data_IF_416781984764
#
_entry.id   IF_416781984764
#
_cell.length_a   1.000
_cell.length_b   1.000
_cell.length_c   1.000
_cell.angle_alpha   90.00
_cell.angle_beta   90.00
_cell.angle_gamma   90.00
#
_symmetry.space_group_name_H-M   'P 1'
#
loop_
_entity.id
_entity.type
_entity.pdbx_description
1 polymer ?
#
# COMPACT_ATOMS: atom_id res chain seq x y z
N UNK A 1 -4.62 16.09 -7.28
CA UNK A 1 -5.17 15.09 -6.23
C UNK A 1 -5.83 15.93 -5.61
N UNK A 2 -6.47 16.84 -4.54
CA UNK A 2 -7.15 17.58 -4.24
C UNK A 2 -8.61 17.28 -5.06
N UNK A 3 -8.97 18.09 -6.15
CA UNK A 3 -9.94 17.85 -7.36
C UNK A 3 -10.60 16.27 -6.78
N UNK A 4 -9.72 15.26 -7.03
CA UNK A 4 -10.42 14.15 -7.06
C UNK A 4 -10.69 13.89 -6.05
N UNK A 5 -10.39 14.33 -4.53
CA UNK A 5 -10.57 13.78 -3.58
C UNK A 5 -12.17 14.63 -3.05
N UNK A 6 -12.16 15.64 -3.77
CA UNK A 6 -13.29 16.56 -3.75
C UNK A 6 -14.77 15.84 -4.42
N UNK A 7 -14.23 15.38 -5.67
CA UNK A 7 -15.27 15.25 -6.47
C UNK A 7 -15.73 13.10 -5.91
N UNK A 8 -14.70 12.69 -5.29
CA UNK A 8 -14.83 11.41 -4.36
C UNK A 8 -14.86 10.56 -5.39
N UNK A 9 -14.97 10.06 -6.51
CA UNK A 9 -14.83 9.12 -7.61
C UNK A 9 -13.72 8.01 -6.82
N UNK A 10 -12.43 8.58 -6.53
CA UNK A 10 -11.45 7.85 -6.18
C UNK A 10 -11.42 6.81 -5.35
N UNK A 11 -12.43 6.94 -4.01
CA UNK A 11 -12.83 6.64 -3.25
C UNK A 11 -13.42 5.37 -3.52
N UNK A 12 -14.80 5.27 -4.31
CA UNK A 12 -15.01 3.59 -4.78
C UNK A 12 -13.71 2.97 -6.07
N UNK A 13 -13.62 3.45 -6.28
CA UNK A 13 -12.33 2.66 -6.92
C UNK A 13 -11.21 2.16 -6.35
N UNK A 14 -10.89 3.12 -5.10
CA UNK A 14 -9.81 2.23 -4.26
C UNK A 14 -10.54 1.33 -3.27
N UNK A 15 -11.64 1.39 -3.08
CA UNK A 15 -12.60 0.30 -2.29
C UNK A 15 -12.16 -1.02 -3.44
N UNK A 16 -12.59 -0.75 -4.13
CA UNK A 16 -13.08 -1.62 -5.30
C UNK A 16 -11.82 -2.04 -5.80
N UNK A 17 -10.67 -1.72 -6.09
CA UNK A 17 -9.42 -2.34 -5.75
C UNK A 17 -8.76 -3.37 -4.88
N UNK A 18 -9.03 -2.57 -3.35
CA UNK A 18 -8.29 -3.60 -2.65
C UNK A 18 -9.30 -5.25 -2.38
N UNK A 19 -10.51 -4.75 -2.89
CA UNK A 19 -11.36 -6.12 -3.20
C UNK A 19 -11.01 -6.85 -3.83
N UNK A 20 -10.52 -6.24 -4.96
CA UNK A 20 -10.88 -7.11 -5.83
C UNK A 20 -9.50 -7.78 -6.54
N UNK A 21 -8.56 -7.89 -5.22
CA UNK A 21 -7.62 -8.60 -5.47
C UNK A 21 -7.25 -10.18 -5.29
N UNK A 22 -6.68 -10.64 -6.03
CA UNK A 22 -6.53 -12.10 -6.43
C UNK A 22 -5.14 -12.91 -5.72
N UNK A 23 -5.26 -13.04 -4.10
CA UNK A 23 -4.38 -13.53 -3.10
C UNK A 23 -3.85 -14.35 -2.96
N UNK A 24 -2.50 -15.31 -2.78
CA UNK A 24 -2.07 -16.76 -2.20
C UNK A 24 -2.40 -16.72 -1.06
N UNK A 25 -3.23 -18.05 -0.36
CA UNK A 25 -3.27 -18.38 0.74
C UNK A 25 -2.29 -18.14 1.94
N UNK A 26 -2.21 -17.85 2.83
CA UNK A 26 -1.78 -17.55 4.26
C UNK A 26 -2.41 -18.03 5.25
N UNK A 27 -1.09 -18.80 6.15
CA UNK A 27 -1.63 -19.12 7.39
C UNK A 27 -2.25 -17.99 8.59
N UNK A 28 -3.50 -17.97 9.48
CA UNK A 28 -4.02 -17.39 10.16
C UNK A 28 -3.27 -17.48 11.55
N UNK A 29 -2.54 -16.42 12.38
CA UNK A 29 -1.80 -16.34 13.35
C UNK A 29 -2.80 -16.60 14.54
N UNK A 30 -2.60 -17.92 15.07
CA UNK A 30 -3.23 -17.66 16.65
C UNK A 30 -3.28 -16.57 17.77
N UNK A 31 -3.85 -16.56 18.34
CA UNK A 31 -3.53 -15.17 19.66
C UNK A 31 -1.97 -15.92 20.47
N UNK A 32 -1.84 -17.42 21.01
CA UNK A 32 -1.29 -17.67 21.06
C UNK A 32 0.58 -17.39 20.42
N UNK A 33 0.52 -17.86 19.14
CA UNK A 33 1.11 -17.47 18.19
C UNK A 33 2.08 -16.04 18.40
N UNK A 34 0.90 -15.01 18.52
CA UNK A 34 1.44 -13.63 18.74
C UNK A 34 1.75 -13.74 19.75
N UNK A 35 1.28 -14.27 21.03
CA UNK A 35 1.82 -13.88 22.65
C UNK A 35 3.29 -14.63 22.79
N UNK A 36 3.33 -15.50 21.99
CA UNK A 36 5.20 -16.59 22.46
C UNK A 36 6.02 -15.67 21.63
N UNK A 37 5.40 -14.75 20.39
CA UNK A 37 6.52 -13.74 19.86
C UNK A 37 6.92 -12.89 20.36
N UNK A 38 6.00 -12.10 21.26
CA UNK A 38 5.98 -11.33 22.32
C UNK A 38 5.41 -10.06 22.40
N UNK A 39 3.83 -10.38 20.83
CA UNK A 39 3.32 -9.71 20.95
C UNK A 39 1.73 -9.70 22.14
N UNK A 40 1.42 -8.39 22.38
CA UNK A 40 0.67 -8.32 23.32
C UNK A 40 -0.92 -8.11 23.01
N UNK A 41 -1.98 -7.95 23.68
CA UNK A 41 -3.06 -7.58 23.10
C UNK A 41 -3.33 -6.23 22.07
N UNK A 42 -2.23 -4.98 23.63
CA UNK A 42 -2.26 -3.73 22.60
C UNK A 42 -1.99 -3.91 21.33
N UNK A 43 -0.58 -4.14 21.07
CA UNK A 43 0.48 -4.61 20.18
C UNK A 43 -0.44 -5.32 19.33
N UNK A 44 -1.36 -5.95 19.43
CA UNK A 44 -2.30 -6.88 18.00
C UNK A 44 -2.96 -5.59 17.62
N UNK A 45 -3.57 -4.72 18.56
CA UNK A 45 -4.47 -4.01 18.34
C UNK A 45 -3.50 -2.83 17.25
N UNK A 46 -2.23 -2.41 18.02
CA UNK A 46 -1.51 -1.20 17.13
C UNK A 46 -1.11 -1.70 15.32
N UNK A 47 -0.81 -2.94 15.67
CA UNK A 47 -0.30 -3.93 14.29
C UNK A 47 -1.80 -3.45 13.55
N UNK A 48 -2.97 -4.07 13.60
CA UNK A 48 -3.81 -4.56 13.14
C UNK A 48 -4.06 -2.63 12.79
N UNK A 49 -4.35 -1.63 13.41
CA UNK A 49 -4.49 -0.50 12.90
C UNK A 49 -3.51 0.01 11.60
N UNK A 50 -2.22 -0.20 12.39
CA UNK A 50 -1.25 0.19 11.35
C UNK A 50 -1.58 -0.30 9.68
N UNK A 51 -1.94 -1.92 9.91
CA UNK A 51 -1.94 -2.28 8.75
C UNK A 51 -3.18 -1.74 7.68
N UNK A 52 -4.53 -1.87 8.51
CA UNK A 52 -5.64 -1.23 7.93
C UNK A 52 -5.53 0.65 7.54
N UNK A 53 -4.52 1.20 8.31
CA UNK A 53 -3.95 2.65 7.55
C UNK A 53 -3.33 2.74 6.44
N UNK A 54 -2.74 1.26 5.97
CA UNK A 54 -1.92 0.91 4.64
C UNK A 54 -2.97 1.03 3.89
N UNK A 55 -3.85 -0.16 4.44
CA UNK A 55 -4.60 -0.96 3.54
C UNK A 55 -5.71 -0.37 2.61
N UNK A 56 -6.17 1.21 3.23
CA UNK A 56 -6.80 2.02 2.89
C UNK A 56 -6.03 3.31 1.83
N UNK A 57 -5.13 3.48 2.76
CA UNK A 57 -4.32 5.13 1.90
C UNK A 57 -3.20 4.42 0.86
N UNK A 58 -3.01 2.98 0.69
CA UNK A 58 -2.16 2.79 -0.39
C UNK A 58 -2.85 2.57 -1.67
N UNK A 59 -4.11 2.11 -1.98
CA UNK A 59 -4.95 1.83 -3.15
C UNK A 59 -5.34 3.16 -3.49
N UNK A 60 -5.56 4.26 -2.21
CA UNK A 60 -6.35 5.32 -2.40
C UNK A 60 -5.29 6.18 -3.59
N UNK A 61 -3.76 6.14 -3.21
CA UNK A 61 -2.61 6.93 -3.58
C UNK A 61 -2.40 6.62 -5.26
N UNK A 62 -2.53 4.92 -5.17
CA UNK A 62 -2.38 4.43 -6.60
C UNK A 62 -3.14 4.60 -7.52
N UNK A 63 -4.67 4.42 -6.78
CA UNK A 63 -5.81 4.85 -7.90
C UNK A 63 -5.81 6.38 -8.29
N UNK A 64 -5.28 7.41 -7.50
CA UNK A 64 -4.92 8.87 -7.63
C UNK A 64 -3.95 9.12 -8.77
N UNK A 65 -2.68 8.79 -8.30
CA UNK A 65 -1.22 8.87 -8.79
C UNK A 65 -1.52 8.49 -10.48
N UNK A 66 -2.61 7.16 -10.61
CA UNK A 66 -2.56 6.38 -12.02
C UNK A 66 -3.98 7.44 -12.64
N UNK A 67 -4.20 8.28 -12.33
CA UNK A 67 -5.24 9.25 -12.89
C UNK A 67 -4.45 10.60 -13.16
N UNK A 68 -3.43 10.92 -12.80
CA UNK A 68 -2.84 11.92 -12.95
C UNK A 68 -1.81 11.67 -14.06
N UNK A 69 -1.04 10.17 -13.71
CA UNK A 69 -0.08 9.55 -15.06
C UNK A 69 -1.47 9.40 -16.62
N UNK A 70 -2.80 9.14 -16.53
CA UNK A 70 -3.75 9.26 -17.12
C UNK A 70 -3.83 10.51 -18.06
N UNK A 71 -3.51 11.49 -17.12
CA UNK A 71 -4.01 12.79 -18.29
C UNK A 71 -2.80 13.25 -18.76
N UNK A 72 -1.34 12.83 -18.13
CA UNK A 72 -0.27 13.57 -18.36
C UNK A 72 -0.26 13.03 -19.85
N UNK A 73 -0.23 11.49 -20.34
CA UNK A 73 -0.14 10.77 -21.24
C UNK A 73 -1.36 11.31 -21.93
N UNK A 74 -1.93 11.97 -22.02
CA UNK A 74 -3.20 11.80 -23.27
C UNK A 74 -4.40 10.95 -23.26
N UNK A 75 -4.72 10.09 -21.84
CA UNK A 75 -5.58 9.23 -21.62
C UNK A 75 -6.63 9.50 -21.00
N UNK A 76 -6.84 10.96 -20.64
CA UNK A 76 -7.53 11.50 -19.52
C UNK A 76 -8.86 11.41 -20.50
N UNK A 77 -9.78 11.21 -18.93
CA UNK A 77 -11.29 10.51 -19.45
C UNK A 77 -12.24 12.52 -19.13
N UNK A 78 -12.82 12.61 -20.31
CA UNK A 78 -13.78 13.89 -20.03
C UNK A 78 -14.29 13.99 -18.70
N UNK A 79 -14.54 15.22 -18.09
CA UNK A 79 -15.36 15.63 -16.68
C UNK A 79 -15.78 15.33 -16.31
N UNK A 80 -15.99 14.17 -15.17
CA UNK A 80 -16.78 13.87 -14.08
C UNK A 80 -17.76 14.66 -13.39
N UNK A 81 -19.51 13.44 -12.88
CA UNK A 81 -19.73 14.36 -11.98
C UNK A 81 -19.39 14.14 -10.64
N UNK A 82 -19.51 14.42 -9.61
CA UNK A 82 -19.42 14.22 -8.40
C UNK A 82 -20.09 12.95 -7.74
N UNK A 83 -18.76 12.22 -7.11
CA UNK A 83 -19.41 11.27 -6.78
C UNK A 83 -20.00 10.90 -5.25
N UNK A 84 -20.89 9.88 -4.63
CA UNK A 84 -20.95 10.24 -3.52
C UNK A 84 -20.01 9.01 -2.77
N UNK A 85 -19.52 10.03 -1.64
CA UNK A 85 -18.45 9.49 -0.85
C UNK A 85 -18.56 8.23 0.02
N UNK A 86 -18.31 7.23 -0.46
CA UNK A 86 -18.72 6.30 0.85
C UNK A 86 -18.59 6.63 2.01
N UNK A 87 -19.74 6.52 3.26
CA UNK A 87 -18.84 6.45 4.52
C UNK A 87 -18.10 6.15 4.97
N UNK A 88 -16.57 7.34 5.92
CA UNK A 88 -15.76 7.41 5.95
C UNK A 88 -15.83 6.37 7.34
N UNK A 89 -15.26 5.47 7.65
CA UNK A 89 -15.04 4.99 9.07
C UNK A 89 -13.90 6.26 9.89
N UNK A 90 -14.46 6.30 11.03
CA UNK A 90 -13.33 7.53 11.82
C UNK A 90 -12.25 7.30 11.86
N UNK A 91 -11.30 7.99 12.46
CA UNK A 91 -9.81 7.91 12.70
C UNK A 91 -9.70 6.73 13.74
N UNK A 92 -9.07 6.22 13.08
CA UNK A 92 -9.12 4.68 14.39
C UNK A 92 -7.78 5.23 14.88
N UNK A 93 -7.00 4.71 16.09
CA UNK A 93 -6.11 4.73 16.42
C UNK A 93 -4.88 4.85 15.57
N UNK A 94 -4.24 6.02 16.07
CA UNK A 94 -3.20 6.23 15.44
C UNK A 94 -1.79 5.20 15.31
N UNK A 95 -1.63 4.84 14.14
CA UNK A 95 -0.54 3.98 13.98
C UNK A 95 0.95 4.31 14.83
N UNK A 96 1.25 3.77 15.40
CA UNK A 96 3.01 4.40 16.29
C UNK A 96 3.60 5.20 15.31
N UNK A 97 4.46 5.93 15.83
CA UNK A 97 5.59 7.01 15.52
C UNK A 97 6.55 5.94 14.61
N UNK A 98 7.11 5.91 13.37
CA UNK A 98 8.15 5.26 12.92
C UNK A 98 9.37 5.65 13.28
N UNK A 99 10.42 3.77 14.28
CA UNK A 99 11.34 4.13 14.09
C UNK A 99 12.48 4.68 13.15
N UNK A 100 13.45 5.49 13.63
CA UNK A 100 14.43 5.62 12.59
C UNK A 100 15.45 4.73 12.91
N UNK A 101 16.37 4.05 11.93
CA UNK A 101 17.41 3.12 12.08
C UNK A 101 18.10 2.94 13.50
N UNK A 102 18.79 4.02 13.56
CA UNK A 102 19.61 4.30 14.72
C UNK A 102 19.00 4.14 16.13
N UNK A 103 17.82 4.03 16.15
CA UNK A 103 16.97 3.84 17.56
C UNK A 103 16.82 2.51 17.65
N UNK A 104 16.72 1.50 16.64
CA UNK A 104 16.54 -0.08 16.63
C UNK A 104 18.06 -0.54 16.87
N UNK A 105 17.66 -1.24 17.97
CA UNK A 105 18.62 -2.97 17.96
C UNK A 105 19.34 -3.24 16.84
N UNK A 106 20.58 -3.61 16.60
CA UNK A 106 20.87 -3.52 14.75
C UNK A 106 20.48 -4.96 14.33
N UNK A 107 20.06 -5.94 14.85
CA UNK A 107 19.28 -7.43 14.58
C UNK A 107 17.81 -7.14 14.05
N UNK A 108 17.28 -5.99 14.65
CA UNK A 108 15.77 -5.30 13.90
C UNK A 108 16.28 -4.85 13.09
N UNK A 109 16.65 -4.00 12.75
CA UNK A 109 17.09 -2.93 11.80
C UNK A 109 17.88 -3.81 10.45
N UNK A 110 18.31 -4.65 10.41
CA UNK A 110 18.38 -6.07 9.90
C UNK A 110 17.07 -6.48 9.34
N UNK A 111 16.14 -6.91 10.60
CA UNK A 111 15.20 -7.70 9.71
C UNK A 111 14.05 -6.71 9.16
N UNK A 112 14.61 -5.42 9.16
CA UNK A 112 13.44 -4.09 8.66
C UNK A 112 13.75 -4.32 7.07
N UNK A 113 15.23 -4.30 6.88
CA UNK A 113 15.67 -4.09 5.88
C UNK A 113 15.24 -5.87 5.09
N UNK A 114 15.49 -6.95 5.41
CA UNK A 114 15.08 -7.95 5.36
C UNK A 114 13.99 -8.39 4.63
N UNK A 115 12.59 -7.91 5.80
CA UNK A 115 11.25 -7.54 5.12
C UNK A 115 10.74 -6.54 3.96
N UNK A 116 11.60 -5.41 3.84
CA UNK A 116 11.30 -4.45 3.07
C UNK A 116 11.96 -5.09 1.55
N UNK A 117 12.50 -6.10 1.06
CA UNK A 117 13.15 -6.71 0.10
C UNK A 117 11.98 -7.75 -0.25
N UNK A 118 10.66 -8.32 1.07
CA UNK A 118 9.46 -8.78 0.44
C UNK A 118 8.47 -8.46 -0.55
N UNK A 119 8.18 -8.82 -1.74
CA UNK A 119 7.74 -7.83 -2.80
C UNK A 119 8.54 -6.80 -3.63
N UNK A 120 9.44 -6.92 -3.42
CA UNK A 120 10.84 -5.99 -4.14
C UNK A 120 11.29 -6.58 -5.22
N UNK A 121 11.54 -6.03 -6.75
CA UNK A 121 12.02 -6.14 -8.18
C UNK A 121 12.31 -5.39 -7.83
N UNK A 122 13.91 -5.52 -8.86
CA UNK A 122 14.82 -4.20 -9.78
C UNK A 122 14.98 -3.10 -8.82
N UNK A 123 14.29 -2.04 -9.32
CA UNK A 123 14.38 -0.45 -9.00
C UNK A 123 13.86 -0.36 -7.02
N UNK A 124 13.14 -1.59 -7.06
CA UNK A 124 12.29 -1.29 -5.76
C UNK A 124 12.67 -2.12 -4.89
N UNK A 125 14.04 -3.14 -4.78
CA UNK A 125 14.95 -2.96 -3.83
C UNK A 125 15.54 -2.01 -2.95
N UNK A 126 16.16 -0.69 -3.78
CA UNK A 126 16.84 0.46 -3.23
C UNK A 126 15.98 1.23 -2.75
N UNK A 127 14.30 1.03 -2.74
CA UNK A 127 13.34 1.79 -1.82
C UNK A 127 12.85 1.41 -0.59
N UNK A 128 13.43 2.28 0.42
CA UNK A 128 12.94 1.59 1.28
C UNK A 128 11.20 2.41 2.05
N UNK A 129 10.03 0.97 2.09
CA UNK A 129 8.88 1.44 2.18
C UNK A 129 8.58 1.71 3.86
N UNK A 130 7.62 2.57 4.34
CA UNK A 130 7.21 3.11 5.45
C UNK A 130 6.85 1.77 6.72
N UNK A 131 6.14 1.02 6.00
CA UNK A 131 5.73 0.05 7.08
C UNK A 131 6.47 -1.22 7.82
N UNK A 132 7.46 -1.78 7.37
CA UNK A 132 8.73 -2.40 8.11
C UNK A 132 9.04 -1.73 9.52
N UNK A 133 9.24 -0.28 9.51
CA UNK A 133 9.50 0.52 10.47
C UNK A 133 8.88 1.10 11.37
N UNK A 134 7.10 0.69 10.79
CA UNK A 134 5.99 1.17 11.60
C UNK A 134 5.98 -0.36 12.77
N UNK A 135 6.29 -1.61 12.08
CA UNK A 135 6.43 -2.57 12.75
C UNK A 135 7.75 -3.21 13.65
N UNK A 136 8.74 -2.39 13.32
CA UNK A 136 10.03 -2.49 14.30
C UNK A 136 9.52 -2.39 15.81
N UNK A 137 8.66 -2.02 16.16
CA UNK A 137 8.05 -1.91 17.61
C UNK A 137 7.76 -2.83 18.37
N UNK A 138 7.53 -4.12 17.26
CA UNK A 138 7.28 -5.46 17.60
C UNK A 138 7.90 -6.28 16.59
N UNK A 139 9.01 -6.74 17.19
CA UNK A 139 10.31 -7.76 16.47
C UNK A 139 9.94 -9.32 16.15
N UNK A 140 9.22 -9.39 16.66
CA UNK A 140 8.09 -10.97 16.74
C UNK A 140 7.39 -10.69 15.52
N UNK A 141 7.17 -9.68 14.96
CA UNK A 141 6.00 -9.66 13.74
C UNK A 141 6.94 -9.83 12.56
N UNK A 142 7.87 -9.01 13.13
CA UNK A 142 8.50 -8.55 11.60
C UNK A 142 9.05 -9.92 11.36
N UNK A 143 9.46 -11.61 11.97
CA UNK A 143 9.68 -12.74 12.24
C UNK A 143 8.69 -13.30 11.12
N UNK A 144 7.12 -12.87 11.74
CA UNK A 144 6.08 -13.92 11.20
C UNK A 144 6.01 -13.28 9.80
N UNK A 145 6.28 -12.40 9.49
CA UNK A 145 5.92 -11.59 8.28
C UNK A 145 6.54 -12.01 7.20
N UNK A 146 8.25 -12.35 7.52
CA UNK A 146 9.45 -12.53 7.23
C UNK A 146 8.72 -14.14 6.54
N UNK A 147 8.55 -14.83 7.51
CA UNK A 147 8.26 -16.34 7.32
C UNK A 147 7.47 -17.34 6.69
N UNK A 148 6.12 -16.31 6.43
CA UNK A 148 4.88 -16.15 6.00
C UNK A 148 4.98 -15.98 4.27
N UNK A 149 5.74 -14.49 4.22
CA UNK A 149 5.65 -14.16 2.72
C UNK A 149 6.77 -14.36 2.05
N UNK A 150 7.69 -14.64 2.64
CA UNK A 150 9.58 -15.26 2.04
C UNK A 150 8.95 -16.59 0.92
N UNK A 151 8.26 -17.49 1.35
CA UNK A 151 7.70 -18.46 0.40
C UNK A 151 7.03 -17.67 -0.83
N UNK A 152 6.52 -17.18 -1.17
CA UNK A 152 5.61 -16.46 -1.92
C UNK A 152 5.80 -15.42 -2.63
N UNK A 153 7.00 -14.71 -1.93
CA UNK A 153 8.04 -13.88 -2.65
C UNK A 153 8.68 -14.55 -3.71
N UNK A 154 9.26 -16.08 -3.35
CA UNK A 154 10.15 -16.92 -3.73
C UNK A 154 9.95 -17.69 -4.82
N UNK A 155 8.47 -18.01 -5.04
CA UNK A 155 7.65 -18.65 -5.82
C UNK A 155 6.90 -18.15 -6.72
N UNK A 156 7.08 -16.63 -6.82
CA UNK A 156 6.74 -15.27 -7.33
C UNK A 156 4.97 -15.34 -7.44
N UNK A 157 4.33 -15.68 -6.74
CA UNK A 157 3.17 -15.78 -6.38
C UNK A 157 2.81 -14.29 -5.92
N UNK A 158 3.60 -13.98 -5.22
CA UNK A 158 3.80 -12.23 -4.44
C UNK A 158 3.32 -11.55 -5.64
N UNK A 159 4.73 -11.68 -6.57
CA UNK A 159 5.13 -10.66 -7.23
C UNK A 159 4.18 -10.70 -8.27
N UNK A 160 3.54 -11.88 -8.86
CA UNK A 160 1.81 -11.96 -9.97
C UNK A 160 1.09 -11.08 -9.15
N UNK A 161 0.62 -11.09 -8.07
CA UNK A 161 -0.50 -10.12 -7.60
C UNK A 161 -0.05 -8.69 -7.60
N UNK A 162 1.43 -8.57 -6.86
CA UNK A 162 1.75 -7.16 -7.37
C UNK A 162 0.98 -6.48 -8.16
N UNK A 163 1.57 -7.53 -10.05
CA UNK A 163 1.54 -7.11 -11.42
C UNK A 163 -0.04 -6.48 -11.40
N UNK A 164 -1.00 -7.84 -10.64
CA UNK A 164 -2.30 -7.35 -11.20
C UNK A 164 -3.05 -6.14 -10.49
N UNK A 165 -2.12 -6.07 -9.24
CA UNK A 165 -2.94 -5.16 -8.27
C UNK A 165 -2.65 -3.43 -9.31
N UNK A 166 -1.03 -3.81 -9.72
CA UNK A 166 -0.54 -2.57 -10.57
C UNK A 166 -1.44 -2.46 -11.87
N UNK A 167 -1.72 -3.38 -12.52
CA UNK A 167 -2.70 -3.11 -13.69
C UNK A 167 -3.69 -2.67 -12.93
N UNK A 168 -4.57 -2.79 -12.44
CA UNK A 168 -5.76 -2.88 -12.44
C UNK A 168 -5.80 -1.21 -11.58
N UNK A 169 -5.09 -0.88 -10.67
CA UNK A 169 -4.76 0.52 -10.31
C UNK A 169 -4.71 1.86 -11.23
N UNK A 170 -3.71 1.31 -12.08
CA UNK A 170 -3.88 2.34 -13.73
C UNK A 170 -5.28 2.36 -14.63
N UNK A 171 -5.82 1.28 -14.80
CA UNK A 171 -7.10 1.43 -15.49
C UNK A 171 -8.21 1.83 -14.53
N UNK A 172 -8.23 1.72 -12.88
CA UNK A 172 -8.94 2.71 -12.34
C UNK A 172 -8.52 3.95 -11.99
N UNK A 173 -7.35 4.13 -12.36
CA UNK A 173 -6.66 6.10 -12.58
C UNK A 173 -7.29 6.22 -13.73
N UNK A 174 -7.23 5.94 -14.89
CA UNK A 174 -7.96 6.43 -16.25
C UNK A 174 -9.53 6.64 -15.64
N UNK A 175 -9.59 5.77 -15.50
CA UNK A 175 -11.53 5.77 -15.29
C UNK A 175 -12.11 7.16 -14.41
N UNK A 176 -11.33 7.38 -13.27
CA UNK A 176 -11.36 8.67 -12.64
C UNK A 176 -10.30 9.85 -12.84
N UNK A 177 -9.95 9.47 -14.11
CA UNK A 177 -8.88 10.98 -14.47
C UNK A 177 -9.59 11.93 -14.82
N UNK A 178 -11.21 11.96 -14.94
CA UNK A 178 -11.81 13.15 -15.23
C UNK A 178 -12.68 13.72 -14.21
N UNK A 179 -12.08 13.25 -12.59
CA UNK A 179 -12.62 13.93 -11.83
C UNK A 179 -11.05 15.07 -10.87
N UNK A 180 -10.24 15.04 -11.67
CA UNK A 180 -9.28 15.92 -12.03
C UNK A 180 -9.52 17.20 -12.26
N UNK A 181 -11.11 17.57 -13.12
CA UNK A 181 -11.99 18.75 -13.77
C UNK A 181 -10.73 19.34 -15.09
N UNK A 182 -11.32 20.42 -15.10
CA UNK A 182 -10.51 21.14 -16.52
C UNK A 182 -9.26 21.95 -15.32
N UNK A 183 -7.73 21.27 -16.00
CA UNK A 183 -6.49 21.97 -15.31
C UNK A 183 -5.86 22.31 -16.94
N UNK A 184 -5.46 23.21 -16.73
CA UNK A 184 -4.27 23.73 -17.54
C UNK A 184 -3.01 22.60 -17.53
N UNK A 185 -2.30 22.05 -18.88
CA UNK A 185 -1.19 21.07 -18.93
C UNK A 185 -0.39 21.97 -18.44
N UNK A 186 0.37 21.41 -17.58
CA UNK A 186 1.47 21.95 -16.81
C UNK A 186 2.37 21.76 -17.78
N UNK A 187 3.21 22.49 -17.88
CA UNK A 187 4.76 22.95 -18.60
C UNK A 187 5.45 21.33 -19.08
N UNK A 188 5.60 20.96 -20.09
CA UNK A 188 6.53 19.91 -20.87
C UNK A 188 7.26 19.05 -19.79
N UNK A 189 8.65 20.21 -19.57
CA UNK A 189 9.92 19.92 -18.56
C UNK A 189 8.81 19.21 -17.22
N UNK A 190 8.06 19.95 -16.85
CA UNK A 190 7.25 19.88 -15.44
C UNK A 190 6.40 18.42 -15.91
N UNK A 191 5.87 18.46 -16.52
CA UNK A 191 5.04 16.83 -16.65
C UNK A 191 6.01 15.49 -16.99
N UNK A 192 6.96 15.67 -17.81
CA UNK A 192 7.88 15.11 -17.58
C UNK A 192 8.85 14.50 -16.37
N UNK A 193 9.01 15.61 -15.36
CA UNK A 193 9.61 15.14 -14.31
C UNK A 193 8.88 14.41 -13.21
N UNK A 194 7.41 15.17 -13.84
CA UNK A 194 5.97 14.48 -12.55
C UNK A 194 5.99 13.02 -12.93
N UNK A 195 6.20 12.48 -14.28
CA UNK A 195 5.76 11.58 -15.05
C UNK A 195 6.81 10.11 -14.61
N UNK A 196 8.10 10.45 -14.41
CA UNK A 196 9.34 9.62 -14.06
C UNK A 196 9.14 9.39 -12.49
N UNK A 197 8.86 10.90 -11.76
CA UNK A 197 8.87 10.56 -10.21
C UNK A 197 7.48 9.55 -10.22
N UNK A 198 6.65 9.59 -11.02
CA UNK A 198 5.15 8.32 -10.72
C UNK A 198 5.66 7.02 -11.46
N UNK A 199 6.09 7.20 -12.56
CA UNK A 199 6.45 5.61 -12.43
C UNK A 199 7.54 4.96 -11.94
N UNK A 200 8.38 6.09 -11.15
CA UNK A 200 9.14 5.29 -10.37
C UNK A 200 8.54 5.11 -8.15
N UNK A 201 7.57 5.99 -8.29
CA UNK A 201 6.75 5.75 -7.12
C UNK A 201 5.70 5.10 -6.90
N UNK A 202 5.78 4.48 -7.80
CA UNK A 202 4.12 3.80 -8.37
C UNK A 202 4.14 2.49 -8.05
N UNK A 203 5.08 1.82 -8.40
CA UNK A 203 5.27 0.51 -8.79
C UNK A 203 6.67 0.13 -7.50
N UNK A 204 7.48 0.79 -7.25
CA UNK A 204 8.44 0.53 -6.34
C UNK A 204 8.44 0.77 -5.09
N UNK A 205 7.23 1.45 -4.59
CA UNK A 205 6.89 1.72 -3.08
C UNK A 205 5.42 1.24 -2.38
N UNK A 206 4.37 1.51 -3.28
CA UNK A 206 3.07 2.21 -2.95
C UNK A 206 2.33 0.45 -3.64
N UNK A 207 2.66 0.04 -4.77
CA UNK A 207 1.85 -0.92 -5.48
C UNK A 207 2.68 -2.39 -5.06
N UNK A 208 3.45 -2.63 -4.54
CA UNK A 208 3.64 -3.84 -3.43
C UNK A 208 3.44 -3.72 -2.27
N UNK A 209 3.10 -2.99 -1.52
CA UNK A 209 2.34 -2.92 -0.19
C UNK A 209 0.90 -2.90 -0.16
N UNK A 210 0.05 -3.01 -1.27
CA UNK A 210 -1.18 -3.60 -1.14
C UNK A 210 -1.25 -5.00 -0.93
N UNK A 211 -1.28 -5.84 -1.77
CA UNK A 211 -0.78 -7.45 -1.54
C UNK A 211 -0.39 -7.60 -0.07
N UNK A 212 1.20 -7.46 0.18
CA UNK A 212 1.55 -7.64 1.40
C UNK A 212 0.96 -6.90 2.42
N UNK A 213 0.05 -5.86 2.71
CA UNK A 213 -0.46 -5.54 3.65
C UNK A 213 -1.87 -6.34 3.87
N UNK A 214 -2.59 -6.65 2.55
CA UNK A 214 -3.89 -7.21 2.55
C UNK A 214 -3.46 -9.26 2.91
N UNK A 215 -2.31 -9.39 2.79
CA UNK A 215 -1.47 -11.06 3.39
C UNK A 215 -1.46 -10.71 4.84
N UNK A 216 -0.74 -9.51 4.97
CA UNK A 216 -0.57 -9.05 6.88
C UNK A 216 -1.59 -9.40 7.36
N UNK A 217 -3.02 -8.66 7.04
CA UNK A 217 -4.27 -8.70 7.92
C UNK A 217 -5.01 -9.36 7.74
N UNK A 218 -4.94 -10.76 6.43
CA UNK A 218 -5.48 -11.64 6.25
C UNK A 218 -4.60 -12.74 7.52
N UNK A 219 -3.56 -12.83 8.01
CA UNK A 219 -2.60 -13.34 8.91
C UNK A 219 -2.83 -13.16 10.23
N UNK A 220 -3.79 -12.02 10.65
CA UNK A 220 -4.12 -11.68 11.99
C UNK A 220 -5.03 -12.28 12.39
N UNK A 221 -5.41 -12.63 13.30
CA UNK A 221 -6.45 -13.61 14.33
C UNK A 221 -7.90 -12.69 13.81
N UNK A 222 -9.21 -13.21 14.16
CA UNK A 222 -10.20 -12.90 13.60
C UNK A 222 -10.57 -11.94 14.91
N UNK A 223 -11.72 -10.58 14.64
CA UNK A 223 -11.76 -10.27 16.04
C UNK A 223 -12.46 -11.29 16.68
#
# INVERSE_FOLDING_TARGET
>A
MKPLYTNGAVYGQADALREAQDLPTVPRFSRAALRSVGINAEGESAIRAALIGYDRGNPLNIVSFSAIMARLDGQGQPAAPPAQQPPRHGAGTPAPTRLNFDQMPSHVAEMVRTVNLIGARGKAKDVQVSLPRNLAHWPGFLVLYYAALRPLHDDGSLLTAIDAVLADGRRRGVTVSGALGPTEPPDPEIAAAVKDSLENLVPNAMGRMIPVVSLLLNMMPTE
#
